data_IF_051698343814
#
_entry.id   IF_051698343814
#
_cell.length_a   1.000
_cell.length_b   1.000
_cell.length_c   1.000
_cell.angle_alpha   90.00
_cell.angle_beta   90.00
_cell.angle_gamma   90.00
#
_symmetry.space_group_name_H-M   'P 1'
#
loop_
_entity.id
_entity.type
_entity.pdbx_description
1 polymer ?
#
# COMPACT_ATOMS: atom_id res chain seq x y z
N UNK A 1 8.70 -7.19 10.79
CA UNK A 1 6.99 -7.32 11.45
C UNK A 1 6.84 -8.87 11.69
N UNK A 2 6.06 -8.61 12.77
CA UNK A 2 5.77 -10.22 13.08
C UNK A 2 4.44 -10.25 12.39
N UNK A 3 3.76 -10.79 11.28
CA UNK A 3 2.77 -11.07 10.61
C UNK A 3 2.36 -12.33 11.30
N UNK A 4 0.60 -11.96 11.21
CA UNK A 4 -0.47 -13.08 11.75
C UNK A 4 -0.77 -14.03 10.95
N UNK A 5 -0.47 -15.08 10.92
CA UNK A 5 -1.62 -16.03 9.95
C UNK A 5 -0.50 -17.01 9.33
N UNK A 6 0.66 -16.47 8.53
CA UNK A 6 1.48 -17.53 7.57
C UNK A 6 2.02 -18.98 7.84
N UNK A 7 1.81 -19.06 9.33
CA UNK A 7 2.22 -20.33 10.23
C UNK A 7 0.91 -21.08 9.62
N UNK A 8 -0.29 -20.20 9.93
CA UNK A 8 -1.55 -21.55 9.64
C UNK A 8 -1.84 -21.75 8.39
N UNK A 9 -1.34 -20.78 7.73
CA UNK A 9 -1.76 -21.31 5.83
C UNK A 9 -0.45 -22.07 5.83
N UNK A 10 0.78 -21.88 6.24
CA UNK A 10 1.72 -23.16 5.41
C UNK A 10 1.17 -24.41 5.99
N UNK A 11 0.74 -24.89 7.17
CA UNK A 11 0.43 -25.96 8.33
C UNK A 11 -0.73 -26.04 6.51
N UNK A 12 -1.73 -25.78 6.57
CA UNK A 12 -2.57 -25.92 5.44
C UNK A 12 -2.15 -26.62 4.75
N UNK A 13 -1.46 -25.46 3.56
CA UNK A 13 -0.86 -26.21 2.58
C UNK A 13 0.05 -27.62 2.54
N UNK A 14 0.44 -27.45 3.74
CA UNK A 14 1.67 -28.72 4.07
C UNK A 14 0.30 -29.76 4.26
N UNK A 15 -1.25 -29.88 4.81
CA UNK A 15 -1.36 -30.69 5.37
C UNK A 15 -2.20 -31.57 3.73
N UNK A 16 -2.45 -30.05 2.58
CA UNK A 16 -3.11 -30.96 1.92
C UNK A 16 -2.03 -31.75 0.51
N UNK A 17 -0.51 -31.38 0.79
CA UNK A 17 0.21 -32.31 -0.11
C UNK A 17 0.44 -33.58 1.21
N UNK A 18 0.18 -33.99 2.02
CA UNK A 18 -0.01 -34.92 2.66
C UNK A 18 -1.23 -36.05 2.32
N UNK A 19 -2.36 -35.17 1.83
CA UNK A 19 -3.76 -36.07 1.74
C UNK A 19 -3.37 -36.46 0.04
N UNK A 20 -3.07 -36.31 -0.38
CA UNK A 20 -2.81 -36.21 -1.94
C UNK A 20 -2.41 -37.84 -2.21
N UNK A 21 -1.72 -38.58 -1.33
CA UNK A 21 -1.00 -39.57 -1.56
C UNK A 21 0.62 -39.74 -2.34
N UNK A 22 0.94 -38.70 -2.76
CA UNK A 22 1.77 -38.73 -4.37
C UNK A 22 2.92 -37.51 -3.00
N UNK A 23 3.95 -38.51 -3.74
CA UNK A 23 5.46 -38.10 -3.49
C UNK A 23 5.78 -37.17 -3.76
N UNK A 24 5.20 -35.97 -4.83
CA UNK A 24 6.05 -34.73 -5.18
C UNK A 24 5.49 -33.53 -4.26
N UNK A 25 6.34 -32.73 -4.44
CA UNK A 25 6.22 -31.14 -3.68
C UNK A 25 4.53 -30.59 -4.77
N UNK A 26 4.02 -30.35 -3.61
CA UNK A 26 2.88 -28.99 -4.08
C UNK A 26 3.74 -28.14 -4.50
N UNK A 27 2.96 -27.09 -5.71
CA UNK A 27 3.62 -25.96 -6.31
C UNK A 27 2.18 -25.63 -5.67
N UNK A 28 1.78 -24.09 -5.14
CA UNK A 28 0.67 -23.00 -4.88
C UNK A 28 1.20 -21.75 -5.34
N UNK A 29 0.21 -21.23 -6.21
CA UNK A 29 0.81 -19.74 -7.27
C UNK A 29 -0.15 -18.79 -6.08
N UNK A 30 0.44 -17.66 -6.03
CA UNK A 30 0.01 -16.55 -5.49
C UNK A 30 -0.68 -15.37 -6.07
N UNK A 31 -1.87 -15.55 -6.45
CA UNK A 31 -2.08 -14.43 -7.78
C UNK A 31 -3.13 -13.11 -6.26
N UNK A 32 -3.36 -12.21 -7.73
CA UNK A 32 -3.55 -10.91 -6.90
C UNK A 32 -3.63 -9.51 -7.64
N UNK A 33 -4.01 -8.09 -7.26
CA UNK A 33 -4.11 -7.02 -7.71
C UNK A 33 -2.27 -6.99 -6.93
N UNK A 34 -1.80 -5.48 -7.94
CA UNK A 34 -0.84 -5.34 -7.60
C UNK A 34 -0.62 -4.54 -6.27
N UNK A 35 0.35 -4.32 -5.45
CA UNK A 35 0.74 -4.13 -4.22
C UNK A 35 -0.27 -4.46 -2.64
N UNK A 36 -0.96 -5.98 -3.39
CA UNK A 36 -1.91 -6.05 -2.49
C UNK A 36 -1.16 -6.72 -1.02
N UNK A 37 0.30 -7.25 -1.24
CA UNK A 37 1.68 -8.09 -0.38
C UNK A 37 1.36 -8.96 -0.65
N UNK A 38 1.27 -9.90 -1.84
CA UNK A 38 1.90 -11.00 -2.56
C UNK A 38 3.00 -11.62 -2.57
N UNK A 39 4.07 -10.97 -2.48
CA UNK A 39 5.47 -10.71 -2.26
C UNK A 39 5.81 -10.97 -0.63
N UNK A 40 5.44 -9.88 -0.01
CA UNK A 40 4.90 -9.99 1.47
C UNK A 40 5.02 -11.06 2.18
N UNK A 41 3.84 -11.79 1.44
CA UNK A 41 3.72 -12.98 2.25
C UNK A 41 4.23 -14.35 2.02
N UNK A 42 5.15 -13.96 1.01
CA UNK A 42 5.76 -15.42 0.59
C UNK A 42 6.94 -15.36 1.22
N UNK A 43 6.98 -14.19 1.54
CA UNK A 43 8.64 -13.89 2.05
C UNK A 43 8.57 -14.40 4.13
N UNK A 44 7.05 -13.88 3.97
CA UNK A 44 6.74 -14.17 5.80
C UNK A 44 6.72 -15.61 6.00
N UNK A 45 6.21 -16.47 4.92
CA UNK A 45 5.79 -18.00 4.59
C UNK A 45 7.10 -18.37 5.19
N UNK A 46 8.15 -17.72 4.20
CA UNK A 46 9.92 -18.60 4.34
C UNK A 46 10.32 -18.14 5.30
N UNK A 47 9.94 -17.04 6.34
CA UNK A 47 10.92 -16.35 7.04
C UNK A 47 12.11 -15.75 6.95
N UNK A 48 12.12 -15.26 6.03
CA UNK A 48 13.03 -14.19 5.04
C UNK A 48 13.14 -14.20 4.12
N UNK A 49 13.91 -12.72 3.09
CA UNK A 49 13.53 -12.22 1.88
C UNK A 49 14.01 -13.14 1.25
N UNK A 50 12.74 -14.10 0.14
CA UNK A 50 13.40 -14.95 -0.93
C UNK A 50 12.89 -13.98 -1.70
N UNK A 51 12.14 -13.15 -1.98
CA UNK A 51 11.38 -12.18 -2.71
C UNK A 51 11.43 -10.71 -2.85
N UNK A 52 11.76 -9.71 -3.88
CA UNK A 52 11.92 -8.41 -3.68
C UNK A 52 10.33 -8.14 -3.65
N UNK A 53 10.34 -6.80 -2.53
CA UNK A 53 9.10 -6.16 -2.11
C UNK A 53 9.39 -4.50 -2.39
N UNK A 54 8.37 -4.08 -3.09
CA UNK A 54 8.05 -2.44 -3.30
C UNK A 54 6.74 -2.31 -3.12
N UNK A 55 6.54 -0.74 -2.53
CA UNK A 55 5.23 0.08 -3.16
C UNK A 55 5.16 0.40 -4.26
N UNK A 56 5.99 0.01 -5.13
CA UNK A 56 5.65 0.35 -6.35
C UNK A 56 4.88 -0.24 -7.34
N UNK A 57 4.17 -0.33 -7.98
CA UNK A 57 3.27 -0.83 -8.98
C UNK A 57 3.92 -2.33 -9.97
N UNK A 58 3.53 -3.33 -10.30
CA UNK A 58 4.28 -3.73 -11.14
C UNK A 58 5.91 -4.20 -11.24
N UNK A 59 6.24 -4.11 -9.90
CA UNK A 59 7.95 -4.64 -9.04
C UNK A 59 7.43 -5.61 -9.65
N UNK A 60 7.15 -6.85 -9.30
CA UNK A 60 7.12 -8.36 -9.34
C UNK A 60 6.95 -8.37 -11.40
N UNK A 61 7.71 -8.73 -12.34
CA UNK A 61 7.63 -8.56 -13.65
C UNK A 61 7.51 -9.63 -13.65
N UNK A 62 8.49 -10.77 -13.47
CA UNK A 62 8.06 -12.15 -13.96
C UNK A 62 7.83 -13.43 -12.58
N UNK A 63 7.38 -14.29 -12.96
CA UNK A 63 6.80 -15.21 -12.35
C UNK A 63 8.45 -15.88 -11.54
N UNK A 64 8.01 -16.38 -10.29
CA UNK A 64 9.25 -16.51 -9.29
C UNK A 64 9.06 -18.08 -8.66
N UNK A 65 9.59 -18.97 -8.53
CA UNK A 65 9.58 -20.10 -7.88
C UNK A 65 10.33 -19.76 -6.25
N UNK A 66 9.60 -19.98 -5.17
CA UNK A 66 10.19 -20.23 -3.68
C UNK A 66 10.22 -21.37 -3.71
N UNK A 67 11.33 -22.10 -3.13
CA UNK A 67 11.14 -23.60 -2.04
C UNK A 67 10.93 -23.33 -0.95
N UNK A 68 9.56 -23.17 -0.10
CA UNK A 68 9.57 -23.00 1.24
C UNK A 68 10.23 -24.56 1.98
N UNK A 69 10.22 -25.53 1.92
CA UNK A 69 10.49 -26.83 2.34
C UNK A 69 10.63 -27.53 1.24
N UNK A 70 11.25 -29.24 1.69
CA UNK A 70 11.10 -29.59 0.19
C UNK A 70 9.83 -30.51 -0.27
N UNK A 71 8.80 -30.38 -0.08
CA UNK A 71 7.40 -30.78 -0.09
C UNK A 71 6.35 -29.35 -0.71
N UNK A 72 6.88 -28.38 -0.74
CA UNK A 72 6.28 -26.85 -1.11
C UNK A 72 6.75 -26.10 -1.40
N UNK A 73 7.05 -25.62 -2.72
CA UNK A 73 6.66 -24.60 -3.47
C UNK A 73 5.99 -23.43 -3.97
N UNK A 74 6.04 -22.34 -3.98
CA UNK A 74 5.04 -21.03 -4.04
C UNK A 74 5.71 -20.61 -4.94
N UNK A 75 4.94 -19.95 -6.09
CA UNK A 75 5.62 -19.16 -7.11
C UNK A 75 4.26 -17.83 -7.07
N UNK A 76 5.48 -16.98 -6.94
CA UNK A 76 5.25 -15.46 -6.62
C UNK A 76 4.86 -14.94 -8.17
N UNK A 77 3.49 -13.91 -8.40
CA UNK A 77 3.04 -14.21 -9.73
C UNK A 77 3.06 -12.26 -9.77
N UNK A 78 3.20 -11.74 -10.76
CA UNK A 78 2.93 -10.24 -11.48
C UNK A 78 1.62 -9.79 -10.82
N UNK A 79 1.24 -8.90 -10.27
CA UNK A 79 -0.17 -8.42 -10.19
C UNK A 79 -0.71 -8.56 -11.48
N UNK A 80 -2.04 -8.66 -11.70
CA UNK A 80 -3.11 -8.87 -12.40
C UNK A 80 -3.90 -7.69 -12.48
N UNK A 81 -4.39 -6.80 -13.25
CA UNK A 81 -5.16 -5.63 -13.31
C UNK A 81 -6.47 -6.19 -14.40
N UNK A 82 -7.50 -5.74 -13.57
CA UNK A 82 -8.78 -5.99 -14.56
C UNK A 82 -9.14 -5.10 -15.87
N UNK A 83 -9.09 -5.21 -17.02
CA UNK A 83 -8.85 -3.95 -17.66
C UNK A 83 -10.09 -3.24 -18.40
N UNK A 84 -11.11 -3.23 -16.93
CA UNK A 84 -12.33 -2.37 -17.29
C UNK A 84 -12.59 -1.43 -16.18
N UNK A 85 -11.45 -1.04 -15.38
CA UNK A 85 -11.81 -0.15 -14.00
C UNK A 85 -11.32 0.81 -14.51
N UNK A 86 -11.61 2.25 -13.99
CA UNK A 86 -11.00 3.66 -14.61
C UNK A 86 -9.84 3.77 -13.98
N UNK A 87 -9.07 5.11 -14.39
CA UNK A 87 -7.49 4.90 -13.78
C UNK A 87 -7.67 5.48 -12.20
N UNK A 88 -8.87 6.62 -11.89
CA UNK A 88 -8.97 6.60 -10.79
C UNK A 88 -8.91 5.69 -9.56
N UNK A 89 -9.68 4.85 -9.91
CA UNK A 89 -9.68 3.63 -9.21
C UNK A 89 -8.94 2.83 -9.01
N UNK A 90 -8.17 2.80 -10.22
CA UNK A 90 -5.95 1.91 -10.21
C UNK A 90 -5.03 2.45 -9.48
N UNK A 91 -5.60 4.30 -9.86
CA UNK A 91 -4.52 5.31 -8.88
C UNK A 91 -4.64 4.54 -6.86
N UNK A 92 -6.34 4.64 -6.19
CA UNK A 92 -6.87 4.75 -5.16
C UNK A 92 -6.05 3.63 -4.76
N UNK A 93 -6.63 2.62 -5.45
CA UNK A 93 -5.61 0.78 -4.98
C UNK A 93 -4.55 0.77 -5.30
N UNK A 94 -3.68 2.07 -5.58
CA UNK A 94 -2.24 1.66 -5.87
C UNK A 94 -1.71 0.65 -6.61
N UNK A 95 -2.37 0.68 -7.89
CA UNK A 95 -2.25 -0.39 -9.12
C UNK A 95 -1.76 -0.21 -10.26
N UNK A 96 -1.34 1.26 -10.09
CA UNK A 96 -0.88 2.48 -11.08
C UNK A 96 0.33 2.86 -10.84
N UNK A 97 1.48 3.34 -11.08
CA UNK A 97 2.28 3.75 -10.89
C UNK A 97 1.85 5.61 -10.93
N UNK A 98 2.35 6.70 -10.16
CA UNK A 98 2.29 8.02 -10.26
C UNK A 98 2.88 8.50 -11.79
N UNK A 99 3.89 8.37 -11.94
CA UNK A 99 4.63 8.55 -13.63
C UNK A 99 3.97 7.78 -14.51
N UNK A 100 2.79 6.81 -14.88
CA UNK A 100 1.95 6.72 -15.47
C UNK A 100 0.52 6.95 -16.08
N UNK A 101 0.31 7.81 -14.94
CA UNK A 101 -1.24 8.28 -14.65
C UNK A 101 -1.15 9.39 -15.79
N UNK A 102 -2.44 9.62 -16.51
CA UNK A 102 -2.36 10.76 -17.56
C UNK A 102 -3.38 11.72 -17.30
N UNK A 103 -4.13 11.04 -16.55
CA UNK A 103 -5.03 12.24 -15.61
C UNK A 103 -4.71 12.76 -14.32
N UNK A 104 -3.09 13.07 -13.54
CA UNK A 104 -3.05 13.01 -12.01
C UNK A 104 -4.16 13.70 -10.99
N UNK A 105 -4.69 15.14 -11.89
CA UNK A 105 -5.24 16.09 -11.08
C UNK A 105 -6.61 15.41 -10.68
N UNK A 106 -7.62 14.19 -11.39
CA UNK A 106 -9.00 13.86 -11.21
C UNK A 106 -8.65 13.01 -10.01
N UNK A 107 -7.51 11.86 -9.52
CA UNK A 107 -7.83 11.21 -8.57
C UNK A 107 -7.38 11.77 -7.55
N UNK A 108 -7.05 13.37 -7.25
CA UNK A 108 -7.45 14.19 -5.88
C UNK A 108 -8.06 14.60 -5.33
N UNK A 109 -8.87 14.87 -5.93
CA UNK A 109 -10.50 15.05 -5.56
C UNK A 109 -11.13 14.37 -5.15
N UNK A 110 -10.66 12.58 -5.62
CA UNK A 110 -11.52 11.69 -4.79
C UNK A 110 -10.65 11.51 -3.45
N UNK A 111 -9.91 11.44 -3.78
CA UNK A 111 -8.34 11.33 -2.48
C UNK A 111 -8.84 12.59 -0.91
N UNK A 112 -9.34 13.17 -1.25
CA UNK A 112 -9.55 14.72 -0.97
C UNK A 112 -10.71 14.48 0.07
N UNK A 113 -11.92 13.71 -0.49
CA UNK A 113 -13.45 13.48 0.03
C UNK A 113 -12.90 12.00 1.30
N UNK A 114 -11.65 11.34 1.12
CA UNK A 114 -11.57 10.24 2.32
C UNK A 114 -10.34 10.41 3.24
N UNK A 115 -9.90 11.69 3.10
CA UNK A 115 -8.75 11.97 4.26
C UNK A 115 -8.98 13.40 4.30
N UNK A 116 -8.54 13.47 6.43
CA UNK A 116 -8.90 14.51 6.85
C UNK A 116 -8.18 15.66 6.02
N UNK A 117 -9.00 17.09 6.18
CA UNK A 117 -8.20 18.12 5.79
C UNK A 117 -7.43 18.71 6.58
N UNK A 118 -7.75 18.19 8.12
CA UNK A 118 -6.44 18.97 8.97
C UNK A 118 -5.44 17.74 8.74
N UNK A 119 -5.35 16.66 8.56
CA UNK A 119 -4.66 15.84 8.40
C UNK A 119 -3.49 16.07 7.11
N UNK A 120 -4.16 16.53 6.01
CA UNK A 120 -3.34 17.21 4.28
C UNK A 120 -2.57 18.74 4.87
N UNK A 121 -3.67 19.60 5.85
CA UNK A 121 -2.36 20.46 6.17
C UNK A 121 -1.56 20.77 6.88
N UNK A 122 -1.47 19.67 7.76
CA UNK A 122 -0.04 19.52 8.88
C UNK A 122 0.66 18.41 8.23
N UNK A 123 0.63 17.22 6.53
CA UNK A 123 1.34 16.73 6.08
C UNK A 123 2.15 17.12 5.66
N UNK A 124 1.31 18.38 4.34
CA UNK A 124 2.04 19.11 3.27
C UNK A 124 2.45 20.21 3.89
N UNK A 125 2.06 21.15 5.09
CA UNK A 125 2.39 22.45 5.84
C UNK A 125 2.20 23.49 4.66
N UNK A 126 0.80 23.34 4.72
CA UNK A 126 0.23 24.22 3.75
C UNK A 126 -0.72 24.96 4.42
N UNK A 127 -1.18 26.51 3.66
CA UNK A 127 -2.35 26.78 3.96
C UNK A 127 -3.80 26.08 3.82
N UNK A 128 -5.21 26.93 4.20
CA UNK A 128 -5.78 26.19 3.68
C UNK A 128 -6.45 26.47 2.61
N UNK A 129 -6.96 25.90 2.36
CA UNK A 129 -7.77 25.29 0.98
C UNK A 129 -9.42 25.05 0.54
N UNK A 130 -9.97 25.41 -0.92
CA UNK A 130 -11.36 25.29 -0.63
C UNK A 130 -11.50 24.01 -1.80
N UNK A 131 -10.61 23.57 -2.63
CA UNK A 131 -10.95 22.83 -3.24
C UNK A 131 -9.75 22.07 -3.89
N UNK A 132 -9.50 21.37 -4.71
CA UNK A 132 -8.21 19.97 -4.93
C UNK A 132 -7.32 21.05 -6.25
N UNK A 133 -7.54 22.44 -6.51
CA UNK A 133 -6.90 23.26 -7.34
C UNK A 133 -5.82 24.06 -6.66
N UNK A 134 -6.70 24.51 -5.01
CA UNK A 134 -6.23 25.19 -4.65
C UNK A 134 -5.14 24.45 -3.73
N UNK A 135 -5.68 23.26 -3.16
CA UNK A 135 -4.82 22.46 -2.38
C UNK A 135 -3.81 22.06 -3.46
N UNK A 136 -3.06 21.41 -4.50
CA UNK A 136 -2.61 21.21 -5.45
C UNK A 136 -1.76 22.77 -6.24
N UNK A 137 -2.06 23.85 -5.88
CA UNK A 137 -1.22 25.10 -5.55
C UNK A 137 -0.33 25.08 -4.57
N UNK A 138 -1.09 24.61 -3.94
CA UNK A 138 -0.28 25.10 -2.01
C UNK A 138 0.63 24.00 -1.99
N UNK A 139 0.41 22.59 -2.30
CA UNK A 139 1.19 21.96 -2.63
C UNK A 139 2.73 21.95 -3.80
N UNK A 140 2.60 22.78 -4.44
CA UNK A 140 3.34 22.86 -5.60
C UNK A 140 3.92 23.83 -4.81
N UNK A 141 3.64 25.22 -4.68
CA UNK A 141 4.32 25.95 -4.15
C UNK A 141 5.22 25.36 -2.54
N UNK A 142 4.96 24.76 -2.13
CA UNK A 142 5.58 24.12 -0.43
C UNK A 142 6.76 23.25 -1.41
N UNK A 143 6.39 22.42 -2.09
CA UNK A 143 7.31 21.26 -3.07
C UNK A 143 8.49 22.26 -4.04
N UNK A 144 8.35 23.23 -4.24
CA UNK A 144 9.15 24.34 -5.59
C UNK A 144 8.97 23.91 -6.99
N UNK A 145 7.71 23.00 -6.93
CA UNK A 145 7.19 22.80 -8.34
C UNK A 145 6.73 24.00 -9.10
N UNK A 146 7.54 24.25 -10.03
CA UNK A 146 6.90 25.55 -11.05
C UNK A 146 7.43 24.80 -12.82
N UNK A 147 6.47 25.33 -12.89
CA UNK A 147 6.56 25.05 -14.85
C UNK A 147 7.72 26.54 -15.47
N UNK A 148 8.37 26.96 -16.80
CA UNK A 148 8.76 28.06 -17.16
C UNK A 148 7.83 29.29 -16.81
N UNK A 149 8.32 30.50 -16.37
CA UNK A 149 7.94 31.61 -15.99
C UNK A 149 7.28 31.44 -14.44
N UNK A 150 7.60 30.28 -13.39
CA UNK A 150 7.49 30.81 -12.25
C UNK A 150 6.10 30.09 -11.71
N UNK A 151 5.37 29.59 -12.58
CA UNK A 151 3.98 29.09 -12.30
C UNK A 151 3.93 27.91 -11.75
N UNK A 152 3.14 27.44 -10.69
CA UNK A 152 2.60 26.52 -10.17
C UNK A 152 2.67 25.13 -11.02
N UNK A 153 3.05 23.93 -11.03
CA UNK A 153 3.10 22.84 -12.04
C UNK A 153 2.01 21.84 -10.73
N UNK A 154 0.95 21.76 -11.25
CA UNK A 154 -0.07 20.86 -10.28
C UNK A 154 -0.16 19.74 -10.75
N UNK A 155 0.12 19.21 -11.86
CA UNK A 155 0.23 17.83 -12.30
C UNK A 155 1.41 17.05 -11.49
N UNK A 156 2.46 17.93 -11.76
CA UNK A 156 3.71 17.39 -10.81
C UNK A 156 3.66 17.53 -9.13
N UNK A 157 2.18 18.30 -8.71
CA UNK A 157 2.40 17.96 -7.42
C UNK A 157 1.10 17.37 -7.12
N UNK A 158 0.41 17.03 -8.01
CA UNK A 158 -0.68 15.56 -8.14
C UNK A 158 -0.12 14.10 -7.83
N UNK A 159 1.24 14.28 -8.63
CA UNK A 159 2.50 12.94 -8.95
C UNK A 159 2.76 12.96 -7.45
N UNK A 160 3.01 13.86 -6.68
CA UNK A 160 3.66 13.98 -5.56
C UNK A 160 2.75 13.14 -4.44
N UNK A 161 1.63 13.59 -4.26
CA UNK A 161 0.49 13.12 -3.63
C UNK A 161 -0.23 12.04 -3.87
N UNK A 162 0.05 11.52 -5.21
CA UNK A 162 0.04 10.27 -5.48
C UNK A 162 0.61 9.24 -5.15
N UNK A 163 1.98 9.93 -5.33
CA UNK A 163 2.79 8.97 -4.82
C UNK A 163 3.24 8.81 -3.22
N UNK A 164 3.30 9.87 -2.33
CA UNK A 164 2.59 9.74 -0.57
C UNK A 164 1.77 8.78 -0.43
N UNK A 165 0.78 9.11 -1.37
CA UNK A 165 -0.47 7.99 -0.71
C UNK A 165 -0.18 6.22 -0.97
N UNK A 166 0.50 6.17 -2.52
CA UNK A 166 0.69 4.98 -2.36
C UNK A 166 2.24 4.25 -1.32
N UNK A 167 2.78 5.41 -0.77
CA UNK A 167 3.90 5.06 0.46
C UNK A 167 3.13 5.12 1.34
N UNK A 168 1.48 5.12 1.77
CA UNK A 168 1.37 5.05 3.24
C UNK A 168 1.32 6.19 3.93
N UNK A 169 2.13 7.60 3.50
CA UNK A 169 2.20 8.60 4.00
C UNK A 169 1.00 9.71 4.35
N UNK A 170 -0.04 9.58 3.80
CA UNK A 170 -1.27 9.79 3.69
C UNK A 170 -2.77 8.62 4.64
N UNK A 171 -2.78 9.16 5.81
CA UNK A 171 -3.32 8.35 6.25
C UNK A 171 -4.53 8.32 5.98
N UNK A 172 -5.10 6.75 5.89
CA UNK A 172 -6.48 6.44 5.25
C UNK A 172 -6.95 5.12 5.70
N UNK A 173 -7.67 4.58 6.00
CA UNK A 173 -8.22 3.57 6.13
C UNK A 173 -9.81 3.08 6.22
N UNK A 174 -10.37 1.92 5.37
CA UNK A 174 -12.05 1.74 5.44
C UNK A 174 -12.23 0.81 6.44
N UNK A 175 -13.52 1.05 6.95
CA UNK A 175 -14.11 -0.18 8.15
C UNK A 175 -14.92 -0.94 7.25
N UNK A 176 -14.57 -2.50 7.31
CA UNK A 176 -15.96 -2.59 6.54
C UNK A 176 -17.59 -3.01 7.33
N UNK A 177 -18.02 -2.96 5.91
CA UNK A 177 -19.80 -2.88 6.50
C UNK A 177 -19.96 -3.67 7.51
N UNK A 178 -20.82 -3.60 8.54
CA UNK A 178 -21.57 -4.28 9.31
C UNK A 178 -20.49 -3.79 10.77
N UNK A 179 -19.33 -4.14 10.35
CA UNK A 179 -18.11 -4.04 11.46
C UNK A 179 -18.52 -3.50 12.95
N UNK A 180 -18.96 -3.86 13.65
CA UNK A 180 -19.48 -3.24 15.38
C UNK A 180 -17.76 -3.81 15.49
N UNK A 181 -17.14 -2.82 15.98
CA UNK A 181 -16.03 -2.72 16.93
C UNK A 181 -16.05 -3.18 18.38
N UNK A 182 -14.80 -3.89 19.04
CA UNK A 182 -15.05 -4.43 20.45
C UNK A 182 -15.78 -3.19 21.23
N UNK A 183 -16.63 -3.25 21.75
CA UNK A 183 -17.57 -1.85 22.38
C UNK A 183 -17.81 -0.84 21.60
N UNK A 184 -19.65 -0.19 22.11
CA UNK A 184 -19.74 0.67 21.46
C UNK A 184 -19.94 1.94 22.37
N UNK A 185 -18.81 2.14 22.86
CA UNK A 185 -18.33 3.46 23.41
C UNK A 185 -17.10 3.70 23.08
N UNK A 186 -16.70 4.55 22.61
CA UNK A 186 -15.15 5.23 22.33
C UNK A 186 -15.02 4.40 20.93
N UNK A 187 -14.87 3.83 19.83
CA UNK A 187 -14.46 3.26 18.95
C UNK A 187 -13.42 3.75 17.77
N UNK A 188 -13.72 5.68 18.19
CA UNK A 188 -12.68 7.11 18.18
C UNK A 188 -11.66 6.72 18.64
N UNK A 189 -11.39 6.29 19.62
CA UNK A 189 -10.19 6.61 20.74
C UNK A 189 -9.30 5.00 20.84
N UNK A 190 -9.99 4.12 20.83
CA UNK A 190 -9.15 2.74 20.37
C UNK A 190 -8.48 2.81 19.08
N UNK A 191 -9.14 3.39 18.00
CA UNK A 191 -8.75 3.84 16.38
C UNK A 191 -7.46 4.58 16.74
N UNK A 192 -7.69 5.87 17.61
CA UNK A 192 -6.94 6.46 17.65
C UNK A 192 -5.47 5.74 18.42
N UNK A 193 -5.76 5.17 19.67
CA UNK A 193 -4.69 4.55 20.26
C UNK A 193 -3.65 3.41 19.33
N UNK A 194 -4.48 2.59 18.94
CA UNK A 194 -3.84 1.72 17.63
C UNK A 194 -2.83 2.06 16.34
N UNK A 195 -4.02 3.60 16.19
CA UNK A 195 -2.84 4.48 15.40
C UNK A 195 -1.83 5.54 15.91
N UNK A 196 -1.68 5.48 17.01
CA UNK A 196 -0.73 6.41 17.72
C UNK A 196 0.75 5.43 18.06
N UNK A 197 -0.05 4.19 18.51
CA UNK A 197 1.73 2.82 18.69
C UNK A 197 1.67 2.56 17.20
N UNK A 198 1.31 2.40 15.76
CA UNK A 198 1.37 2.18 14.94
C UNK A 198 2.65 3.74 14.24
N UNK A 199 2.15 5.02 14.75
CA UNK A 199 3.41 5.96 14.38
C UNK A 199 4.49 5.77 15.21
N UNK A 200 4.31 5.26 16.48
CA UNK A 200 5.18 4.98 17.39
C UNK A 200 6.35 4.19 16.72
N UNK A 201 5.61 3.06 16.31
CA UNK A 201 6.58 1.89 15.70
C UNK A 201 7.25 2.42 14.83
N UNK A 202 6.47 3.17 13.90
CA UNK A 202 7.59 3.75 12.40
C UNK A 202 8.45 4.63 12.90
N UNK A 203 7.99 5.63 13.98
CA UNK A 203 9.04 6.42 14.12
C UNK A 203 10.47 5.99 15.04
N UNK A 204 10.17 5.03 15.47
CA UNK A 204 11.42 3.81 16.13
C UNK A 204 12.22 3.00 15.25
N UNK A 205 11.49 2.62 14.28
CA UNK A 205 11.81 2.36 12.60
C UNK A 205 13.04 3.01 12.19
N UNK A 206 12.55 4.32 11.75
CA UNK A 206 12.76 5.82 11.12
C UNK A 206 14.52 6.43 12.03
N UNK A 207 14.61 5.95 13.16
CA UNK A 207 15.49 6.85 14.65
C UNK A 207 16.23 5.40 13.89
N UNK A 208 16.46 4.27 14.20
CA UNK A 208 17.10 3.56 14.17
C UNK A 208 17.84 3.30 12.97
N UNK A 209 17.46 3.58 11.51
CA UNK A 209 18.09 3.57 10.64
C UNK A 209 18.98 4.89 10.24
N UNK A 210 19.18 6.24 11.38
CA UNK A 210 19.85 7.32 11.41
C UNK A 210 20.77 6.89 12.13
N UNK A 211 21.00 6.09 12.65
CA UNK A 211 22.23 5.64 13.71
C UNK A 211 23.27 4.87 12.74
N UNK A 212 23.13 4.30 11.98
CA UNK A 212 24.16 2.95 11.40
C UNK A 212 24.48 4.40 9.61
#
# INVERSE_FOLDING_TARGET
>A
SKSVGPDKLLELIKNYSKTAGVKTAVAVGVIGFPNVGKSSLINSMKKRRAVGVSATAGYTKNLQEVEIDSKVKIIDSPGVILSKEDEVTLVLRNQINASEVKDPITPIERMLNMISKDDLLLQYKIADFKDAKGFLLNVAKSRGKYIKGGIPNLEEAARIVIGDWSHGKLKYYSIPDGYKGPGTGGMDDEIKDFHNELIYINQQEDDEMCEE
#
